data_IF_859915827447
#
_entry.id   IF_859915827447
#
_cell.length_a   1.000
_cell.length_b   1.000
_cell.length_c   1.000
_cell.angle_alpha   90.00
_cell.angle_beta   90.00
_cell.angle_gamma   90.00
#
_symmetry.space_group_name_H-M   'P 1'
#
loop_
_entity.id
_entity.type
_entity.pdbx_description
1 polymer ?
#
# COMPACT_ATOMS: atom_id res chain seq x y z
N UNK A 1 17.44 4.19 -6.29
CA UNK A 1 17.19 5.50 -4.99
C UNK A 1 18.37 6.39 -5.45
N UNK A 2 18.32 7.33 -6.54
CA UNK A 2 20.00 8.04 -6.77
C UNK A 2 19.63 9.68 -6.10
N UNK A 3 20.58 10.02 -5.28
CA UNK A 3 20.36 10.44 -3.88
C UNK A 3 20.99 12.21 -4.46
N UNK A 4 21.53 11.98 -5.89
CA UNK A 4 21.78 13.28 -6.47
C UNK A 4 21.16 14.16 -7.28
N UNK A 5 19.92 13.47 -7.57
CA UNK A 5 19.13 14.36 -8.09
C UNK A 5 18.20 15.62 -7.46
N UNK A 6 18.34 15.76 -6.27
CA UNK A 6 17.36 16.64 -5.55
C UNK A 6 16.26 16.65 -5.81
N UNK A 7 15.82 15.68 -5.97
CA UNK A 7 14.21 15.52 -6.20
C UNK A 7 13.34 14.66 -5.14
N UNK A 8 11.73 15.01 -4.63
CA UNK A 8 11.27 13.70 -3.69
C UNK A 8 11.16 12.46 -4.85
N UNK A 9 11.61 11.21 -4.20
CA UNK A 9 11.31 9.66 -4.60
C UNK A 9 9.83 9.99 -5.04
N UNK A 10 9.23 8.77 -5.82
CA UNK A 10 7.58 8.50 -6.21
C UNK A 10 7.55 7.85 -4.53
N UNK A 11 6.64 7.96 -3.76
CA UNK A 11 6.49 7.51 -2.49
C UNK A 11 4.99 7.62 -2.37
N UNK A 12 4.52 6.44 -2.54
CA UNK A 12 2.65 6.84 -1.56
C UNK A 12 2.81 6.02 -0.21
N UNK A 13 1.59 6.99 0.36
CA UNK A 13 1.29 6.38 2.25
C UNK A 13 -0.10 6.22 1.91
N UNK A 14 -0.52 5.45 2.86
CA UNK A 14 -1.88 5.63 3.36
C UNK A 14 -1.36 5.58 4.66
N UNK A 15 -2.30 6.88 5.42
CA UNK A 15 -2.16 7.16 6.68
C UNK A 15 -3.62 7.22 7.09
N UNK A 16 -3.78 7.05 8.52
CA UNK A 16 -4.76 6.59 9.28
C UNK A 16 -6.02 7.52 9.88
N UNK A 17 -6.44 7.75 10.31
CA UNK A 17 -6.81 8.79 10.72
C UNK A 17 -6.79 9.79 12.20
N UNK A 18 -5.91 8.28 12.89
CA UNK A 18 -4.84 9.16 13.85
C UNK A 18 -2.93 9.46 13.64
N UNK A 19 -3.21 9.38 12.26
CA UNK A 19 -2.14 9.81 11.76
C UNK A 19 -0.58 8.92 11.53
N UNK A 20 -1.21 7.51 11.85
CA UNK A 20 0.01 6.41 11.48
C UNK A 20 -0.18 6.21 9.92
N UNK A 21 0.99 5.59 9.82
CA UNK A 21 1.20 5.21 7.97
C UNK A 21 0.69 3.75 8.49
N UNK A 22 0.30 3.32 7.11
CA UNK A 22 -0.27 2.14 7.65
C UNK A 22 0.39 0.99 5.98
N UNK A 23 0.61 1.95 5.34
CA UNK A 23 1.39 1.17 4.03
C UNK A 23 2.13 2.54 3.33
N UNK A 24 3.33 1.89 2.71
CA UNK A 24 4.52 2.60 2.57
C UNK A 24 4.68 2.19 0.86
N UNK A 25 4.67 2.66 -0.28
CA UNK A 25 5.25 2.25 -1.60
C UNK A 25 6.20 3.36 -2.24
N UNK A 26 7.39 3.06 -2.44
CA UNK A 26 8.28 3.95 -3.21
C UNK A 26 9.12 2.99 -4.37
N UNK A 27 8.87 4.11 -5.36
CA UNK A 27 9.68 3.35 -6.57
C UNK A 27 10.31 4.36 -7.24
N UNK A 28 11.57 3.73 -7.75
CA UNK A 28 12.69 4.63 -8.19
C UNK A 28 11.65 5.86 -9.85
N UNK A 29 12.56 6.72 -10.28
CA UNK A 29 11.90 7.70 -10.50
C UNK A 29 11.52 7.15 -12.08
N UNK A 30 12.38 6.44 -12.74
CA UNK A 30 11.93 5.75 -14.24
C UNK A 30 11.06 4.39 -13.84
N UNK A 31 10.14 4.20 -12.96
CA UNK A 31 8.79 3.26 -12.55
C UNK A 31 7.95 4.03 -12.07
N UNK A 32 6.97 3.38 -12.45
CA UNK A 32 5.15 3.84 -12.41
C UNK A 32 4.92 2.97 -11.18
N UNK A 33 3.78 3.41 -10.52
CA UNK A 33 3.15 3.05 -10.00
C UNK A 33 1.90 2.25 -9.93
N UNK A 34 1.83 1.37 -9.40
CA UNK A 34 0.23 0.42 -9.51
C UNK A 34 -0.91 0.96 -8.90
N UNK A 35 -1.72 1.88 -8.85
CA UNK A 35 -3.12 2.53 -8.66
C UNK A 35 -3.87 1.44 -7.86
N UNK A 36 -3.98 0.22 -8.64
CA UNK A 36 -4.43 -0.77 -8.27
C UNK A 36 -4.03 -1.63 -6.74
N UNK A 37 -2.99 -1.64 -7.21
CA UNK A 37 -2.31 -2.27 -5.44
C UNK A 37 -2.76 -1.34 -4.37
N UNK A 38 -2.76 0.22 -4.37
CA UNK A 38 -2.97 0.76 -3.47
C UNK A 38 -4.49 0.89 -3.16
N UNK A 39 -5.19 0.83 -4.02
CA UNK A 39 -6.68 0.66 -3.85
C UNK A 39 -7.31 -0.80 -2.80
N UNK A 40 -6.06 -1.41 -3.33
CA UNK A 40 -6.45 -3.25 -2.86
C UNK A 40 -6.17 -3.29 -1.54
N UNK A 41 -5.14 -2.49 -1.22
CA UNK A 41 -4.49 -2.04 0.16
C UNK A 41 -5.08 -1.58 0.95
N UNK A 42 -5.70 -0.05 0.43
CA UNK A 42 -6.80 0.48 1.14
C UNK A 42 -8.13 -0.38 1.54
N UNK A 43 -8.81 -1.28 0.85
CA UNK A 43 -9.91 -1.79 0.92
C UNK A 43 -9.70 -3.16 1.95
N UNK A 44 -8.13 -3.45 2.00
CA UNK A 44 -7.97 -4.54 2.77
C UNK A 44 -7.59 -3.85 4.13
N UNK A 45 -7.07 -2.78 4.62
CA UNK A 45 -6.90 -2.18 5.87
C UNK A 45 -8.37 -1.54 6.22
N UNK A 46 -9.56 -1.80 5.61
CA UNK A 46 -10.88 -1.20 6.16
C UNK A 46 -11.37 -2.65 6.34
N UNK A 47 -11.07 -4.13 6.62
CA UNK A 47 -11.67 -4.91 6.46
C UNK A 47 -12.02 -5.51 7.78
N UNK A 48 -10.54 -5.58 8.62
CA UNK A 48 -10.17 -5.25 10.28
C UNK A 48 -9.59 -7.23 9.64
N UNK A 49 -10.00 -7.61 9.45
CA UNK A 49 -9.71 -9.14 8.76
C UNK A 49 -8.10 -9.48 8.07
N UNK A 50 -7.96 -10.40 8.25
CA UNK A 50 -6.50 -11.13 7.66
C UNK A 50 -6.93 -11.05 6.29
N UNK A 51 -6.26 -10.25 5.74
CA UNK A 51 -6.22 -10.82 4.18
C UNK A 51 -4.94 -11.16 3.71
N UNK A 52 -4.96 -12.54 2.91
CA UNK A 52 -4.03 -13.23 2.50
C UNK A 52 -3.36 -12.30 0.83
N UNK A 53 -2.11 -12.79 0.73
CA UNK A 53 -1.45 -12.97 -0.41
C UNK A 53 -2.27 -12.24 -2.08
N UNK A 54 -1.84 -11.30 -2.61
CA UNK A 54 -2.90 -10.87 -3.51
C UNK A 54 -3.86 -11.17 -3.72
N UNK A 55 -4.92 -10.70 -2.13
CA UNK A 55 -6.05 -10.65 -1.86
C UNK A 55 -6.98 -9.44 -2.63
N UNK A 56 -8.05 -9.95 -2.96
CA UNK A 56 -8.94 -8.25 -3.39
C UNK A 56 -10.37 -8.50 -2.82
N UNK A 57 -11.23 -7.07 -2.97
CA UNK A 57 -12.07 -6.78 -1.95
C UNK A 57 -13.25 -8.37 -3.13
N UNK A 58 -13.92 -9.09 -1.59
CA UNK A 58 -14.71 -9.55 -2.21
C UNK A 58 -14.00 -11.50 -2.04
N UNK A 59 -13.21 -11.29 -1.73
CA UNK A 59 -12.17 -12.67 -1.20
C UNK A 59 -12.20 -13.28 -0.09
N UNK A 60 -12.20 -14.23 -0.06
CA UNK A 60 -12.29 -14.93 1.26
C UNK A 60 -11.03 -14.22 2.10
N UNK A 61 -11.01 -14.03 3.87
CA UNK A 61 -10.42 -13.86 4.65
C UNK A 61 -9.72 -14.99 5.26
N UNK A 62 -8.69 -15.14 6.16
CA UNK A 62 -8.08 -16.08 6.66
C UNK A 62 -8.70 -16.11 7.93
N UNK A 63 -8.99 -17.07 8.85
CA UNK A 63 -9.43 -16.81 10.26
C UNK A 63 -8.11 -16.73 11.33
N UNK A 64 -8.27 -16.16 12.21
CA UNK A 64 -6.75 -16.83 12.95
C UNK A 64 -7.08 -18.15 13.79
N UNK A 65 -6.37 -19.01 14.28
CA UNK A 65 -6.04 -20.39 14.75
C UNK A 65 -5.94 -19.95 16.15
#
# INVERSE_FOLDING_TARGET
LDTHEGVAQRATYIVDPDGIIRFAMVTDLNVGRNVKEVLRVLDALQTDELCPCNWQKGEDTLNAA
#
